data_IF_058912249174
#
_entry.id   IF_058912249174
#
_cell.length_a   1.000
_cell.length_b   1.000
_cell.length_c   1.000
_cell.angle_alpha   90.00
_cell.angle_beta   90.00
_cell.angle_gamma   90.00
#
_symmetry.space_group_name_H-M   'P 1'
#
loop_
_entity.id
_entity.type
_entity.pdbx_description
1 polymer ?
#
# COMPACT_ATOMS: atom_id res chain seq x y z
N UNK A 1 -4.96 1.39 21.85
CA UNK A 1 -4.53 1.81 20.40
C UNK A 1 -4.50 1.27 19.31
N UNK A 2 -5.49 0.54 19.40
CA UNK A 2 -6.27 0.21 18.10
C UNK A 2 -6.10 0.54 16.80
N UNK A 3 -6.73 1.95 17.24
CA UNK A 3 -7.44 2.98 16.65
C UNK A 3 -6.24 3.70 15.68
N UNK A 4 -4.95 4.31 16.80
CA UNK A 4 -3.54 4.60 15.86
C UNK A 4 -3.01 3.36 14.56
N UNK A 5 -3.07 2.49 15.29
CA UNK A 5 -2.46 1.32 14.26
C UNK A 5 -3.16 1.35 12.92
N UNK A 6 -4.63 0.89 12.97
CA UNK A 6 -5.63 1.26 12.10
C UNK A 6 -5.34 2.52 11.05
N UNK A 7 -5.52 3.65 11.58
CA UNK A 7 -5.37 4.75 11.29
C UNK A 7 -4.29 4.98 10.22
N UNK A 8 -2.65 4.45 10.80
CA UNK A 8 -1.41 4.36 10.22
C UNK A 8 -1.86 3.13 8.96
N UNK A 9 -2.93 1.87 9.15
CA UNK A 9 -2.91 0.95 8.03
C UNK A 9 -3.73 1.86 7.09
N UNK A 10 -4.75 2.35 7.20
CA UNK A 10 -5.66 3.21 5.92
C UNK A 10 -4.39 4.45 5.47
N UNK A 11 -3.66 5.13 5.83
CA UNK A 11 -2.99 5.87 5.31
C UNK A 11 -1.96 5.27 4.50
N UNK A 12 -1.28 4.39 4.79
CA UNK A 12 -0.22 3.60 3.89
C UNK A 12 -0.79 2.77 2.34
N UNK A 13 -3.01 2.52 3.36
CA UNK A 13 -3.30 1.45 2.29
C UNK A 13 -3.51 3.13 1.07
N UNK A 14 -3.81 3.67 1.38
CA UNK A 14 -3.87 5.57 0.64
C UNK A 14 -3.04 5.73 -0.26
N UNK A 15 -1.63 5.77 0.51
CA UNK A 15 -0.46 6.15 -0.26
C UNK A 15 -0.22 4.71 -1.39
N UNK A 16 -0.69 3.76 -1.19
CA UNK A 16 -0.46 2.50 -2.17
C UNK A 16 -1.57 2.57 -3.58
N UNK A 17 -2.18 3.12 -3.33
CA UNK A 17 -3.36 3.66 -4.52
C UNK A 17 -3.30 4.72 -5.11
N UNK A 18 -2.63 5.76 -4.44
CA UNK A 18 -2.67 7.13 -5.22
C UNK A 18 -1.41 7.10 -5.73
N UNK A 19 -0.26 6.76 -4.71
CA UNK A 19 0.93 6.53 -5.05
C UNK A 19 1.94 5.37 -5.59
N UNK A 20 1.26 4.49 -6.42
CA UNK A 20 1.88 3.18 -6.45
C UNK A 20 3.47 2.64 -7.15
N UNK A 21 3.60 3.47 -7.92
CA UNK A 21 5.20 3.64 -8.13
C UNK A 21 6.24 4.45 -7.50
N UNK A 22 5.74 4.94 -6.75
CA UNK A 22 6.52 5.32 -5.43
C UNK A 22 6.16 4.28 -4.62
N UNK A 23 5.39 3.89 -4.11
CA UNK A 23 5.20 2.35 -3.55
C UNK A 23 5.38 1.23 -3.81
N UNK A 24 5.86 1.24 -5.00
CA UNK A 24 6.74 -0.46 -5.59
C UNK A 24 8.12 0.46 -5.42
N UNK A 25 8.52 1.52 -5.62
CA UNK A 25 9.77 1.89 -5.30
C UNK A 25 10.65 1.36 -4.38
N UNK A 26 9.69 2.01 -3.47
CA UNK A 26 10.32 1.38 -2.25
C UNK A 26 10.26 0.09 -1.57
N UNK A 27 9.06 -0.87 -2.22
CA UNK A 27 8.77 -2.23 -1.14
C UNK A 27 9.93 -3.30 -2.50
N UNK A 28 9.28 -2.72 -3.56
CA UNK A 28 10.73 -3.76 -4.85
C UNK A 28 11.32 -3.49 -5.41
N UNK A 29 11.36 -1.99 -6.18
CA UNK A 29 12.20 -1.52 -7.31
C UNK A 29 13.33 -1.61 -6.30
N UNK A 30 13.79 -1.21 -5.24
CA UNK A 30 15.60 -1.39 -4.90
C UNK A 30 16.01 -2.55 -5.59
N UNK A 31 15.29 -3.84 -5.68
CA UNK A 31 15.46 -4.88 -6.39
C UNK A 31 15.72 -4.93 -8.04
N UNK A 32 15.32 -4.17 -8.71
CA UNK A 32 15.37 -4.33 -10.25
C UNK A 32 16.36 -3.28 -10.18
N UNK A 33 16.99 -3.32 -11.22
CA UNK A 33 18.25 -2.03 -11.92
C UNK A 33 17.68 -1.55 -13.01
N UNK A 34 17.24 0.03 -12.54
CA UNK A 34 16.85 0.86 -13.56
C UNK A 34 15.43 0.27 -14.45
N UNK A 35 14.47 -0.31 -13.54
CA UNK A 35 13.86 -1.37 -14.61
C UNK A 35 12.33 -0.53 -13.96
N UNK A 36 11.27 0.05 -14.85
CA UNK A 36 9.90 0.26 -14.48
C UNK A 36 8.80 -0.75 -13.69
N UNK A 37 8.01 0.17 -13.15
CA UNK A 37 7.06 -1.03 -12.52
C UNK A 37 5.96 -1.84 -13.78
N UNK A 38 6.02 -2.77 -13.50
CA UNK A 38 4.86 -3.45 -14.90
C UNK A 38 3.57 -2.97 -14.30
N UNK A 39 2.62 -3.03 -15.36
CA UNK A 39 1.09 -2.77 -14.79
C UNK A 39 0.94 -3.78 -13.90
N UNK A 40 1.28 -4.87 -13.60
CA UNK A 40 0.71 -6.12 -13.37
C UNK A 40 1.06 -5.54 -11.38
N UNK A 41 2.35 -5.38 -11.50
CA UNK A 41 2.78 -4.56 -10.38
C UNK A 41 2.10 -3.30 -9.56
N UNK A 42 2.16 -2.46 -10.09
CA UNK A 42 1.09 -0.91 -9.86
C UNK A 42 -0.51 -1.76 -9.55
N UNK A 43 -0.90 -2.97 -10.36
CA UNK A 43 -2.56 -3.24 -10.05
C UNK A 43 -2.52 -3.95 -8.56
N UNK A 44 -0.91 -4.68 -8.53
CA UNK A 44 -0.93 -5.55 -6.80
C UNK A 44 -0.96 -4.26 -5.59
N UNK A 45 0.04 -3.65 -5.98
CA UNK A 45 -0.13 -2.09 -5.01
C UNK A 45 -1.40 -1.98 -5.13
N UNK A 46 -1.89 -1.28 -5.79
CA UNK A 46 -3.45 -0.94 -5.96
C UNK A 46 -4.46 -1.59 -5.12
N UNK A 47 -3.95 -2.87 -5.87
CA UNK A 47 -5.20 -4.00 -4.81
C UNK A 47 -4.69 -3.76 -3.21
N UNK A 48 -3.70 -4.40 -2.74
CA UNK A 48 -3.17 -4.63 -1.24
C UNK A 48 -3.18 -2.78 -0.63
N UNK A 49 -3.68 -1.97 -1.40
CA UNK A 49 -4.06 -0.49 -0.80
C UNK A 49 -5.43 -0.72 -0.21
N UNK A 50 -6.52 -1.22 -1.48
CA UNK A 50 -7.71 -1.46 -0.63
C UNK A 50 -7.82 -2.56 0.32
N UNK A 51 -7.29 -3.44 0.18
CA UNK A 51 -7.31 -4.53 1.20
C UNK A 51 -7.19 -4.10 2.55
N UNK A 52 -5.49 -3.13 2.44
CA UNK A 52 -4.81 -2.49 3.38
C UNK A 52 -6.28 -1.20 4.00
N UNK A 53 -6.79 -0.43 3.70
CA UNK A 53 -7.75 0.07 4.05
C UNK A 53 -8.66 -0.81 4.84
N UNK A 54 -9.63 -1.64 4.10
CA UNK A 54 -10.45 -2.34 5.12
C UNK A 54 -9.59 -2.94 5.87
N UNK A 55 -8.66 -3.28 6.05
CA UNK A 55 -7.74 -4.13 7.50
C UNK A 55 -7.75 -2.84 8.61
N UNK A 56 -7.84 -2.32 7.73
CA UNK A 56 -6.97 -0.63 9.09
C UNK A 56 -8.33 -0.05 9.44
N UNK A 57 -9.83 -0.02 8.94
CA UNK A 57 -10.66 0.28 9.35
C UNK A 57 -11.01 -1.19 10.04
N UNK A 58 -11.10 -2.46 9.98
CA UNK A 58 -11.41 -3.19 10.96
C UNK A 58 -10.59 -2.97 12.50
N UNK A 59 -9.49 -3.11 12.02
CA UNK A 59 -8.32 -2.43 13.38
C UNK A 59 -8.82 -1.34 14.36
N UNK A 60 -8.97 -0.26 13.19
CA UNK A 60 -9.83 0.82 14.02
C UNK A 60 -11.03 0.97 15.21
N UNK A 61 -11.77 0.15 14.68
CA UNK A 61 -13.09 -0.28 15.23
C UNK A 61 -13.14 -1.20 16.45
N UNK A 62 -12.22 -2.45 16.15
CA UNK A 62 -12.31 -3.52 16.87
C UNK A 62 -11.46 -3.13 18.28
#
# INVERSE_FOLDING_TARGET
>A
MGALFGFIIVIIGILNIVFPEAMWMLSDGWKFKDSEPSDAALIMHRFGGIVGIIVGLVVMFS
#
